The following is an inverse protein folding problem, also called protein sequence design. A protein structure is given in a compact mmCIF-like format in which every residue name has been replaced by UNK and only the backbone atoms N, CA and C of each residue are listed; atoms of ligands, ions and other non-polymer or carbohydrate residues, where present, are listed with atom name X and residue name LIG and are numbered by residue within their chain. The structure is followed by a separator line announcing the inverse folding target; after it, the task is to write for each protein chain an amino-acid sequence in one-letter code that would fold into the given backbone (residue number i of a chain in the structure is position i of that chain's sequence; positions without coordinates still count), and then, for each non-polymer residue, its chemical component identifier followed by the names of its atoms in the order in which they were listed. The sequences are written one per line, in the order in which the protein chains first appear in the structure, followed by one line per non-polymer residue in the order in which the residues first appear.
data_IF_267172458187
#
_entry.id   IF_267172458187
#
_cell.length_a   1.000
_cell.length_b   1.000
_cell.length_c   1.000
_cell.angle_alpha   90.00
_cell.angle_beta   90.00
_cell.angle_gamma   90.00
#
_symmetry.space_group_name_H-M   'P 1'
#
loop_
_entity.id
_entity.type
_entity.pdbx_description
1 polymer ?
#
# COMPACT_ATOMS: atom_id res chain seq x y z
N UNK A 1 1.65 -24.74 -23.36
CA UNK A 1 0.57 -24.23 -22.35
C UNK A 1 0.01 -24.70 -21.34
N UNK A 2 -0.25 -24.01 -20.35
CA UNK A 2 -0.54 -24.68 -18.34
C UNK A 2 -1.89 -25.07 -18.77
N UNK A 3 -2.54 -25.78 -18.03
CA UNK A 3 -3.82 -26.28 -17.71
C UNK A 3 -3.89 -26.91 -16.45
N UNK A 4 -5.07 -26.33 -15.76
CA UNK A 4 -5.45 -26.51 -14.34
C UNK A 4 -5.32 -28.29 -14.17
N UNK A 5 -4.61 -28.39 -13.02
CA UNK A 5 -4.24 -29.37 -12.71
C UNK A 5 -2.55 -30.05 -12.74
N UNK A 6 -2.31 -29.27 -13.83
CA UNK A 6 -1.13 -29.30 -13.98
C UNK A 6 0.06 -29.19 -13.09
N UNK A 7 1.26 -29.97 -12.68
CA UNK A 7 2.16 -29.85 -12.04
C UNK A 7 2.95 -29.06 -12.48
N UNK A 8 3.84 -27.91 -11.62
CA UNK A 8 4.67 -27.30 -11.98
C UNK A 8 5.77 -26.89 -10.65
N UNK A 9 7.43 -27.15 -11.36
CA UNK A 9 8.33 -26.93 -10.01
C UNK A 9 8.83 -25.29 -10.66
N UNK A 10 8.64 -24.63 -9.00
CA UNK A 10 8.91 -23.27 -8.86
C UNK A 10 10.48 -22.94 -7.84
N UNK A 11 11.37 -22.20 -8.86
CA UNK A 11 12.45 -22.52 -8.13
C UNK A 11 12.77 -21.46 -7.03
N UNK A 12 13.66 -21.14 -6.45
CA UNK A 12 13.61 -20.18 -5.00
C UNK A 12 14.23 -18.84 -6.37
N UNK A 13 13.50 -17.95 -5.62
CA UNK A 13 13.50 -17.03 -6.37
C UNK A 13 12.60 -16.12 -7.99
N UNK A 14 12.37 -17.43 -8.45
CA UNK A 14 11.25 -17.65 -9.22
C UNK A 14 10.10 -16.70 -9.07
N UNK A 15 8.79 -16.24 -10.15
CA UNK A 15 7.61 -15.59 -10.13
C UNK A 15 7.15 -16.64 -10.31
N UNK A 16 5.80 -17.29 -9.36
CA UNK A 16 4.82 -18.18 -9.65
C UNK A 16 3.87 -17.53 -10.73
N UNK A 17 4.37 -18.65 -11.94
CA UNK A 17 3.48 -18.44 -13.32
C UNK A 17 1.96 -17.97 -12.95
N UNK A 18 1.04 -18.67 -12.26
CA UNK A 18 -0.15 -19.07 -12.48
C UNK A 18 -0.67 -19.40 -11.01
N UNK A 19 -2.17 -19.11 -10.88
CA UNK A 19 -2.72 -19.74 -9.61
C UNK A 19 -2.72 -21.28 -8.85
N UNK A 20 -2.13 -21.23 -7.98
CA UNK A 20 -1.94 -23.01 -7.69
C UNK A 20 -2.33 -22.85 -6.25
N UNK A 21 -1.58 -24.41 -5.65
CA UNK A 21 -1.64 -24.90 -4.30
C UNK A 21 -0.41 -25.50 -4.21
N UNK A 22 0.79 -25.59 -3.44
CA UNK A 22 1.34 -26.14 -2.74
C UNK A 22 1.32 -27.78 -3.18
N UNK A 23 2.01 -28.49 -3.67
CA UNK A 23 2.08 -29.59 -3.73
C UNK A 23 2.96 -30.55 -2.98
N UNK A 24 3.53 -30.45 -3.17
CA UNK A 24 5.50 -30.47 -2.69
C UNK A 24 6.45 -29.32 -2.08
N UNK A 25 6.78 -29.58 -0.96
CA UNK A 25 7.88 -28.68 -0.37
C UNK A 25 7.71 -27.56 0.41
N UNK A 26 8.04 -26.65 0.58
CA UNK A 26 8.25 -25.80 2.08
C UNK A 26 8.52 -24.63 1.26
N UNK A 27 8.02 -23.07 1.40
CA UNK A 27 8.97 -21.83 1.19
C UNK A 27 8.14 -20.78 1.71
N UNK A 28 8.27 -19.33 1.71
CA UNK A 28 8.03 -18.71 2.39
C UNK A 28 7.60 -17.51 0.41
N UNK A 29 6.50 -17.10 0.64
CA UNK A 29 6.19 -16.51 -0.45
C UNK A 29 6.02 -15.00 -0.46
N UNK A 30 6.50 -14.05 -1.46
CA UNK A 30 6.54 -12.57 -1.05
C UNK A 30 5.72 -12.22 -2.06
N UNK A 31 4.01 -12.34 -1.14
CA UNK A 31 2.42 -11.34 -2.11
C UNK A 31 2.99 -10.15 -1.77
N UNK A 32 3.83 -9.37 -1.25
CA UNK A 32 3.77 -7.80 -1.40
C UNK A 32 3.31 -7.18 -2.67
N UNK A 33 3.12 -7.50 -3.84
CA UNK A 33 3.13 -6.98 -4.98
C UNK A 33 1.15 -7.03 -5.52
N UNK A 34 0.48 -8.64 -4.37
CA UNK A 34 -0.78 -8.42 -4.59
C UNK A 34 -1.14 -8.38 -3.30
N UNK A 35 -0.59 -8.16 -2.32
CA UNK A 35 -1.71 -8.10 -0.88
C UNK A 35 -1.00 -6.77 -0.43
N UNK A 36 0.27 -6.28 -0.11
CA UNK A 36 0.72 -4.88 0.53
C UNK A 36 1.46 -5.66 1.29
N UNK A 37 1.37 -6.77 1.87
CA UNK A 37 2.42 -6.55 3.13
C UNK A 37 3.40 -7.24 2.97
N UNK A 38 4.45 -6.78 3.52
CA UNK A 38 5.55 -6.39 3.29
C UNK A 38 6.98 -7.87 3.97
N UNK A 39 6.37 -8.59 4.18
CA UNK A 39 6.84 -9.79 5.18
C UNK A 39 6.29 -10.59 4.19
N UNK A 40 7.27 -11.75 3.42
CA UNK A 40 7.15 -12.94 3.11
C UNK A 40 5.97 -14.13 3.84
N UNK A 41 5.49 -14.89 3.60
CA UNK A 41 4.03 -15.74 3.91
C UNK A 41 5.09 -17.22 4.13
N UNK A 42 4.72 -17.55 4.72
CA UNK A 42 5.34 -19.30 4.72
C UNK A 42 4.18 -20.06 4.54
N UNK A 43 4.34 -20.91 3.28
CA UNK A 43 3.43 -21.65 2.31
C UNK A 43 4.18 -23.27 2.65
N UNK A 44 3.00 -24.08 3.33
CA UNK A 44 3.31 -25.49 3.29
C UNK A 44 2.51 -26.46 1.98
N UNK A 45 2.76 -27.55 2.39
CA UNK A 45 1.83 -28.35 1.78
C UNK A 45 0.23 -28.61 1.76
N UNK A 46 -0.61 -28.33 0.28
CA UNK A 46 -1.57 -27.60 0.57
C UNK A 46 -2.11 -25.82 0.41
N UNK A 47 -1.30 -25.38 0.89
CA UNK A 47 -1.38 -23.80 1.16
C UNK A 47 -1.73 -23.23 -0.14
N UNK A 48 -2.35 -22.23 -0.39
CA UNK A 48 -2.53 -21.62 -1.73
C UNK A 48 -1.55 -20.23 -2.30
N UNK A 49 -1.35 -20.72 -3.71
CA UNK A 49 -0.05 -19.89 -4.53
C UNK A 49 -0.95 -19.36 -5.16
N UNK A 50 -0.39 -17.86 -5.38
CA UNK A 50 -1.30 -16.67 -6.06
C UNK A 50 -0.05 -16.15 -7.02
N UNK A 51 -0.58 -16.27 -8.66
CA UNK A 51 0.17 -16.37 -9.81
C UNK A 51 0.77 -14.75 -9.72
N UNK A 52 2.03 -14.17 -9.74
CA UNK A 52 2.76 -12.98 -10.24
C UNK A 52 3.28 -12.99 -8.49
N UNK A 53 2.81 -13.55 -7.48
CA UNK A 53 3.91 -13.50 -6.32
C UNK A 53 5.49 -14.08 -7.07
N UNK A 54 6.26 -14.21 -5.97
CA UNK A 54 7.87 -14.18 -5.78
C UNK A 54 7.98 -15.36 -4.72
N UNK A 55 8.53 -16.83 -5.19
CA UNK A 55 9.02 -17.58 -4.08
C UNK A 55 10.22 -17.80 -3.54
N UNK A 56 10.18 -17.22 -2.16
CA UNK A 56 11.20 -17.50 -1.62
C UNK A 56 12.24 -18.27 -1.70
N UNK A 57 13.01 -19.34 -0.83
CA UNK A 57 14.01 -19.67 -0.55
C UNK A 57 13.76 -21.50 -0.93
N UNK A 58 12.85 -21.97 -1.25
CA UNK A 58 12.41 -23.33 -1.15
C UNK A 58 11.78 -23.49 -2.46
N UNK A 59 12.42 -24.84 -2.98
CA UNK A 59 11.74 -25.63 -4.39
C UNK A 59 10.86 -25.70 -3.94
N UNK A 60 9.81 -25.79 -4.54
CA UNK A 60 8.19 -26.56 -4.46
C UNK A 60 7.81 -27.12 -5.71
N UNK A 61 6.73 -27.80 -5.78
CA UNK A 61 6.37 -27.98 -6.83
C UNK A 61 4.54 -27.86 -6.37
N UNK A 62 3.93 -27.09 -7.13
CA UNK A 62 2.73 -26.32 -6.92
C UNK A 62 1.51 -27.14 -8.26
N UNK A 63 0.42 -27.51 -8.02
CA UNK A 63 -0.89 -27.65 -8.54
C UNK A 63 -1.38 -26.97 -8.95
N UNK A 64 -1.49 -26.46 -10.38
CA UNK A 64 -2.44 -25.90 -11.10
C UNK A 64 -3.98 -25.44 -10.63
N UNK A 65 -4.08 -24.60 -10.13
CA UNK A 65 -5.84 -24.39 -10.10
C UNK A 65 -6.48 -23.15 -10.72
N UNK A 66 -6.30 -22.45 -11.22
CA UNK A 66 -6.58 -21.58 -12.29
C UNK A 66 -5.91 -20.60 -13.33
N UNK A 67 -6.15 -21.03 -14.29
CA UNK A 67 -4.98 -20.45 -15.53
C UNK A 67 -5.98 -19.14 -16.15
N UNK A 68 -5.28 -18.25 -16.70
CA UNK A 68 -5.93 -17.14 -17.88
C UNK A 68 -6.52 -16.36 -16.74
N UNK A 69 -7.74 -16.08 -17.38
CA UNK A 69 -8.94 -15.06 -16.99
C UNK A 69 -9.51 -15.11 -15.50
N UNK A 70 -8.97 -16.48 -14.90
CA UNK A 70 -9.58 -17.16 -13.80
C UNK A 70 -8.59 -16.73 -12.79
N UNK A 71 -7.81 -16.28 -12.97
CA UNK A 71 -6.51 -15.95 -11.73
C UNK A 71 -7.05 -14.53 -11.51
N UNK A 72 -6.55 -14.45 -10.49
CA UNK A 72 -6.69 -13.30 -9.72
C UNK A 72 -6.10 -12.48 -9.84
N UNK A 73 -4.80 -11.84 -10.35
CA UNK A 73 -4.37 -11.07 -10.98
C UNK A 73 -5.19 -10.92 -12.80
N UNK A 74 -5.92 -11.47 -13.28
CA UNK A 74 -6.76 -10.97 -13.97
C UNK A 74 -7.96 -10.95 -13.95
N UNK A 75 -8.11 -10.95 -12.53
CA UNK A 75 -9.32 -10.33 -11.79
C UNK A 75 -9.25 -9.00 -11.87
N UNK A 76 -8.33 -8.73 -10.65
CA UNK A 76 -7.65 -7.55 -10.58
C UNK A 76 -8.07 -6.40 -11.49
N UNK A 77 -7.21 -7.06 -12.75
CA UNK A 77 -7.33 -5.96 -14.46
C UNK A 77 -8.65 -5.97 -14.27
N UNK A 78 -9.36 -6.90 -15.12
CA UNK A 78 -10.88 -6.64 -15.21
C UNK A 78 -11.76 -5.95 -13.90
N UNK A 79 -11.55 -5.58 -12.84
CA UNK A 79 -12.14 -4.67 -12.21
C UNK A 79 -11.89 -3.08 -12.40
N UNK A 80 -10.13 -3.27 -12.62
CA UNK A 80 -9.75 -1.98 -13.27
C UNK A 80 -10.07 -1.23 -14.57
N UNK A 81 -10.27 -1.82 -15.34
CA UNK A 81 -10.95 -1.86 -17.08
C UNK A 81 -12.09 -1.42 -16.40
N UNK A 82 -12.96 -2.31 -16.14
CA UNK A 82 -14.54 -1.96 -15.67
C UNK A 82 -14.56 -1.06 -14.69
N UNK A 83 -14.15 0.00 -13.93
CA UNK A 83 -14.43 0.78 -13.57
C UNK A 83 -13.41 2.51 -14.43
N UNK A 84 -12.59 2.19 -15.13
CA UNK A 84 -11.61 3.00 -16.26
C UNK A 84 -12.65 3.22 -17.17
N UNK A 85 -13.85 2.55 -17.31
CA UNK A 85 -14.77 2.56 -19.15
C UNK A 85 -15.64 3.20 -18.71
N UNK A 86 -16.03 3.90 -17.18
CA UNK A 86 -17.03 4.63 -16.64
C UNK A 86 -16.84 6.64 -17.63
N UNK A 87 -17.24 6.37 -18.50
CA UNK A 87 -17.53 8.27 -19.05
C UNK A 87 -17.15 9.21 -18.46
N UNK A 88 -16.18 9.73 -18.82
CA UNK A 88 -15.91 11.62 -18.34
C UNK A 88 -17.29 12.77 -18.09
N UNK A 89 -17.49 13.32 -17.58
CA UNK A 89 -18.25 14.39 -17.30
C UNK A 89 -18.03 15.74 -18.09
N UNK A 90 -16.93 16.24 -18.28
CA UNK A 90 -16.06 17.51 -19.08
C UNK A 90 -17.03 17.37 -20.43
N UNK A 91 -16.93 16.95 -20.85
CA UNK A 91 -17.14 16.95 -22.60
C UNK A 91 -18.84 17.83 -22.36
N UNK A 92 -19.69 17.72 -21.53
CA UNK A 92 -20.67 17.95 -20.88
C UNK A 92 -21.12 19.51 -21.04
N UNK A 93 -20.00 19.92 -20.18
CA UNK A 93 -20.13 21.75 -19.94
C UNK A 93 -19.85 22.61 -21.06
N UNK A 94 -19.27 22.02 -21.88
CA UNK A 94 -18.99 22.92 -23.48
C UNK A 94 -20.05 22.17 -24.13
N UNK A 95 -20.60 21.23 -24.22
CA UNK A 95 -21.37 20.50 -24.48
C UNK A 95 -22.84 21.21 -24.25
N UNK A 96 -23.15 21.35 -23.03
CA UNK A 96 -24.11 21.99 -22.24
C UNK A 96 -24.39 23.50 -22.38
N UNK A 97 -23.39 24.42 -22.36
CA UNK A 97 -23.62 25.94 -22.88
C UNK A 97 -23.95 25.91 -23.76
N UNK A 98 -22.70 25.14 -25.14
CA UNK A 98 -23.37 25.03 -26.85
C UNK A 98 -24.54 24.46 -27.07
N UNK A 99 -25.43 24.08 -26.08
CA UNK A 99 -26.78 23.36 -26.09
C UNK A 99 -27.76 24.41 -26.10
N UNK A 100 -27.32 25.58 -25.50
CA UNK A 100 -28.27 26.49 -25.09
C UNK A 100 -28.15 27.72 -25.84
N UNK A 101 -26.76 27.89 -26.08
CA UNK A 101 -25.90 29.15 -26.67
C UNK A 101 -26.57 29.25 -28.00
N UNK A 102 -26.17 28.16 -28.40
CA UNK A 102 -26.24 27.94 -30.57
C UNK A 102 -28.09 28.26 -30.72
N UNK A 103 -29.14 27.87 -29.81
CA UNK A 103 -30.31 28.38 -30.12
C UNK A 103 -30.60 29.32 -30.25
N UNK A 104 -30.26 29.81 -28.69
CA UNK A 104 -30.10 31.65 -28.51
C UNK A 104 -29.46 32.49 -29.62
N UNK A 105 -28.40 32.09 -30.19
CA UNK A 105 -28.02 33.28 -31.41
C UNK A 105 -28.57 32.83 -32.57
N UNK A 106 -29.13 31.90 -32.83
CA UNK A 106 -29.96 31.56 -33.82
C UNK A 106 -31.72 32.10 -33.79
N UNK A 107 -31.98 31.87 -32.95
CA UNK A 107 -33.23 32.96 -32.22
C UNK A 107 -32.95 34.46 -32.56
N UNK A 108 -31.32 34.99 -32.18
CA UNK A 108 -31.96 36.28 -31.97
C UNK A 108 -31.12 36.59 -33.44
N UNK A 109 -30.37 36.22 -34.47
CA UNK A 109 -30.73 36.33 -35.51
C UNK A 109 -31.34 36.11 -36.89
N UNK A 110 -32.62 35.40 -36.08
CA UNK A 110 -33.87 35.40 -36.64
C UNK A 110 -34.68 36.25 -36.44
N UNK A 111 -34.72 36.58 -35.07
CA UNK A 111 -35.54 38.20 -34.52
C UNK A 111 -34.66 39.25 -35.37
N UNK A 112 -33.13 39.34 -35.63
CA UNK A 112 -33.00 40.29 -36.61
C UNK A 112 -32.94 40.54 -37.60
N UNK A 113 -33.25 39.09 -38.46
CA UNK A 113 -33.09 39.51 -39.72
C UNK A 113 -35.24 40.23 -39.25
N UNK A 114 -35.51 39.61 -39.16
CA UNK A 114 -36.96 39.82 -38.94
C UNK A 114 -37.70 41.37 -38.89
N UNK A 115 -37.13 41.92 -37.55
CA UNK A 115 -37.32 43.03 -37.40
C UNK A 115 -36.47 44.15 -38.29
N UNK A 116 -35.40 44.28 -39.16
CA UNK A 116 -34.89 44.90 -40.13
C UNK A 116 -35.70 44.80 -41.39
N UNK A 117 -36.58 43.52 -41.68
CA UNK A 117 -37.79 43.47 -42.72
C UNK A 117 -38.79 44.64 -42.30
N UNK A 118 -39.15 44.35 -41.34
CA UNK A 118 -40.43 45.07 -40.90
C UNK A 118 -40.05 46.28 -40.86
N UNK A 119 -38.88 47.27 -40.70
CA UNK A 119 -38.18 48.55 -40.77
C UNK A 119 -38.24 48.95 -42.13
N UNK A 120 -38.86 48.10 -42.88
CA UNK A 120 -38.76 48.06 -44.30
C UNK A 120 -37.08 48.62 -44.95
N UNK A 121 -36.22 47.43 -44.40
CA UNK A 121 -35.09 47.79 -45.02
C UNK A 121 -35.15 46.23 -45.96
N UNK A 122 -34.16 46.91 -47.00
CA UNK A 122 -34.22 45.76 -48.54
C UNK A 122 -33.26 43.99 -47.67
N UNK A 123 -33.93 43.04 -48.65
CA UNK A 123 -33.70 42.01 -48.10
C UNK A 123 -32.40 41.39 -47.81
N UNK A 124 -31.60 42.38 -48.65
CA UNK A 124 -29.99 42.35 -48.31
C UNK A 124 -29.56 43.01 -47.36
N UNK A 125 -29.71 43.94 -47.10
CA UNK A 125 -29.22 44.40 -45.71
C UNK A 125 -29.95 43.91 -44.39
N UNK A 126 -31.08 43.06 -44.55
CA UNK A 126 -31.51 42.58 -43.07
C UNK A 126 -30.65 40.97 -43.40
N UNK A 127 -30.39 40.28 -44.49
CA UNK A 127 -29.56 38.99 -44.45
C UNK A 127 -27.97 39.69 -43.37
N UNK A 128 -27.36 40.71 -44.35
CA UNK A 128 -26.04 40.90 -43.32
C UNK A 128 -26.17 41.52 -42.50
N UNK A 129 -27.36 42.04 -41.89
CA UNK A 129 -27.26 42.39 -40.19
C UNK A 129 -27.27 40.60 -39.36
N UNK A 130 -28.51 39.97 -40.04
CA UNK A 130 -28.52 38.39 -39.66
C UNK A 130 -27.14 37.60 -39.41
N UNK A 131 -26.58 37.64 -40.49
CA UNK A 131 -25.48 36.98 -40.81
C UNK A 131 -24.58 36.98 -39.78
N UNK A 132 -24.15 38.65 -39.94
CA UNK A 132 -23.43 39.38 -39.12
C UNK A 132 -23.33 39.23 -37.04
N UNK A 133 -24.70 39.18 -36.81
CA UNK A 133 -25.13 38.33 -35.21
C UNK A 133 -23.89 37.24 -35.27
N UNK A 134 -24.46 36.04 -36.66
CA UNK A 134 -23.53 35.31 -36.36
C UNK A 134 -22.54 34.46 -36.05
N UNK A 135 -21.55 35.62 -37.01
CA UNK A 135 -20.10 35.76 -37.07
C UNK A 135 -19.40 36.50 -35.84
N UNK A 136 -20.36 37.64 -35.14
CA UNK A 136 -19.36 38.41 -33.98
C UNK A 136 -20.25 36.83 -32.61
N UNK A 137 -20.96 36.06 -32.89
CA UNK A 137 -20.79 35.29 -32.07
C UNK A 137 -20.34 34.27 -31.53
N UNK A 138 -19.14 33.94 -32.54
CA UNK A 138 -18.48 32.91 -32.86
C UNK A 138 -17.47 32.79 -31.31
N UNK A 139 -17.78 32.14 -30.50
CA UNK A 139 -16.68 31.36 -29.45
C UNK A 139 -15.90 30.72 -29.44
N UNK A 140 -14.73 31.93 -30.63
CA UNK A 140 -13.59 30.96 -30.88
C UNK A 140 -12.74 30.75 -29.55
N UNK A 141 -12.72 32.08 -28.31
CA UNK A 141 -11.85 31.67 -27.58
C UNK A 141 -12.00 30.59 -26.32
N UNK A 142 -13.50 30.07 -26.34
CA UNK A 142 -14.41 29.20 -25.32
C UNK A 142 -13.73 27.98 -26.19
N UNK A 143 -12.75 27.73 -27.35
CA UNK A 143 -12.48 26.28 -27.41
C UNK A 143 -10.98 26.20 -27.04
N UNK A 144 -9.82 27.21 -26.99
CA UNK A 144 -9.20 27.09 -26.54
C UNK A 144 -8.71 27.36 -24.87
N UNK A 145 -9.80 27.86 -23.90
CA UNK A 145 -9.19 28.47 -22.73
C UNK A 145 -9.58 26.99 -21.92
N UNK A 146 -10.09 26.16 -22.13
CA UNK A 146 -9.51 24.67 -21.59
C UNK A 146 -8.81 24.15 -21.53
N UNK A 147 -8.25 23.52 -23.06
CA UNK A 147 -6.78 23.25 -23.09
C UNK A 147 -5.94 24.13 -22.79
N UNK A 148 -5.71 25.37 -22.94
CA UNK A 148 -4.72 26.00 -22.03
C UNK A 148 -4.22 26.17 -20.69
N UNK A 149 -5.67 26.66 -20.02
CA UNK A 149 -6.03 26.13 -18.67
C UNK A 149 -5.17 24.76 -18.04
N UNK A 150 -5.80 23.66 -18.75
CA UNK A 150 -4.83 22.36 -18.37
C UNK A 150 -3.88 21.93 -18.14
N UNK A 151 -2.80 23.12 -19.46
CA UNK A 151 -2.23 22.40 -20.31
C UNK A 151 -0.74 23.55 -18.82
N UNK A 152 -1.17 24.70 -18.82
CA UNK A 152 -1.00 25.50 -17.73
C UNK A 152 -0.41 24.62 -16.48
N UNK A 153 -1.87 23.92 -15.77
CA UNK A 153 -2.37 23.80 -14.37
C UNK A 153 -1.59 21.81 -14.47
N UNK A 154 -1.17 21.41 -15.48
CA UNK A 154 -0.59 20.01 -15.55
C UNK A 154 1.49 20.79 -15.27
N UNK A 155 1.75 21.58 -15.87
CA UNK A 155 2.85 21.90 -15.88
C UNK A 155 3.29 23.14 -14.52
N UNK A 156 2.25 23.29 -14.05
CA UNK A 156 2.68 23.27 -12.72
C UNK A 156 2.69 22.41 -11.68
N UNK A 157 1.90 21.45 -11.90
CA UNK A 157 1.80 20.41 -11.01
C UNK A 157 2.92 19.26 -10.89
N UNK A 158 3.81 19.65 -12.27
CA UNK A 158 4.45 18.90 -12.56
C UNK A 158 5.90 19.17 -11.66
N UNK A 159 6.03 20.77 -11.82
CA UNK A 159 7.51 21.65 -11.12
C UNK A 159 7.39 20.88 -9.75
N UNK A 160 5.98 20.80 -8.85
CA UNK A 160 5.69 20.18 -7.75
C UNK A 160 5.72 18.64 -7.47
N UNK A 161 6.10 17.89 -8.87
CA UNK A 161 6.63 16.36 -8.44
C UNK A 161 4.97 15.60 -9.05
N UNK A 162 4.04 16.62 -9.07
CA UNK A 162 2.92 16.07 -9.20
C UNK A 162 2.28 15.73 -10.64
N UNK A 163 2.00 14.24 -11.25
CA UNK A 163 1.97 13.85 -12.70
C UNK A 163 0.71 13.35 -12.81
N UNK A 164 -0.23 14.30 -13.69
CA UNK A 164 -1.88 14.26 -13.62
C UNK A 164 -1.63 13.58 -14.91
N UNK A 165 -2.33 12.46 -15.41
CA UNK A 165 -2.16 11.69 -16.49
C UNK A 165 -3.13 12.07 -17.17
N UNK A 166 -4.39 12.13 -16.29
CA UNK A 166 -6.02 12.32 -17.18
C UNK A 166 -6.36 13.77 -16.85
N UNK A 167 -6.41 14.75 -17.82
CA UNK A 167 -6.90 16.52 -17.13
C UNK A 167 -8.22 16.51 -16.36
N UNK A 168 -8.83 15.36 -16.02
CA UNK A 168 -10.24 15.37 -15.86
C UNK A 168 -9.79 15.26 -13.72
N UNK A 169 -9.06 14.80 -13.58
CA UNK A 169 -8.08 14.24 -12.41
C UNK A 169 -8.22 16.04 -11.98
N UNK A 170 -7.37 16.59 -12.97
CA UNK A 170 -7.46 17.98 -12.00
C UNK A 170 -8.80 18.97 -11.40
N UNK A 171 -9.90 18.85 -12.18
CA UNK A 171 -11.33 19.10 -12.52
C UNK A 171 -11.67 18.67 -10.99
N UNK A 172 -11.78 17.23 -11.00
CA UNK A 172 -12.43 16.46 -9.65
C UNK A 172 -11.62 16.55 -8.07
N UNK A 173 -10.41 17.06 -8.88
CA UNK A 173 -9.22 17.36 -7.15
C UNK A 173 -9.69 18.29 -6.76
N UNK A 174 -10.17 19.42 -7.28
CA UNK A 174 -10.79 20.57 -6.57
C UNK A 174 -12.33 20.05 -5.37
N UNK A 175 -13.03 18.99 -5.84
CA UNK A 175 -14.59 19.04 -5.20
C UNK A 175 -13.91 17.77 -4.38
N UNK A 176 -13.00 17.12 -4.11
CA UNK A 176 -12.73 16.08 -3.13
C UNK A 176 -12.85 16.61 -1.63
N UNK A 177 -13.52 15.84 -0.79
CA UNK A 177 -14.18 16.27 0.41
C UNK A 177 -13.90 15.11 0.77
N UNK A 178 -13.42 13.92 0.83
CA UNK A 178 -12.68 12.70 1.71
C UNK A 178 -11.92 12.44 0.64
N UNK A 179 -10.34 11.82 1.61
CA UNK A 179 -9.45 11.77 0.91
C UNK A 179 -8.98 10.11 1.65
N UNK A 180 -9.48 9.03 1.12
CA UNK A 180 -9.00 7.34 1.78
C UNK A 180 -7.40 7.67 1.18
N UNK A 181 -6.56 6.71 2.44
CA UNK A 181 -5.39 6.97 1.95
C UNK A 181 -4.64 5.13 2.48
N UNK A 182 -4.11 3.84 1.90
CA UNK A 182 -3.72 2.81 2.23
C UNK A 182 -2.83 3.03 3.17
N UNK A 183 -2.40 2.69 4.02
CA UNK A 183 -1.65 2.37 5.54
C UNK A 183 -0.04 2.13 4.77
N UNK A 184 0.24 0.95 3.93
CA UNK A 184 1.18 0.71 3.64
C UNK A 184 1.99 1.58 2.76
N UNK A 185 3.56 1.77 2.76
CA UNK A 185 4.12 2.53 1.71
C UNK A 185 3.28 4.19 1.58
N UNK A 186 1.99 3.90 1.47
CA UNK A 186 1.44 5.88 1.14
C UNK A 186 2.19 6.41 2.75
N UNK A 187 0.92 5.89 3.90
CA UNK A 187 0.92 6.57 4.93
C UNK A 187 3.00 6.36 5.68
N UNK A 188 3.05 5.30 5.74
CA UNK A 188 3.85 4.34 6.40
C UNK A 188 5.25 4.18 5.04
N UNK A 189 6.57 3.86 5.76
CA UNK A 189 7.34 3.69 4.55
C UNK A 189 7.41 2.11 3.58
N UNK A 190 6.61 1.46 4.70
CA UNK A 190 6.21 0.38 3.64
C UNK A 190 7.30 -0.80 4.04
N UNK A 191 8.50 -0.40 5.07
CA UNK A 191 9.84 -1.66 5.27
C UNK A 191 9.84 -1.40 6.57
N UNK A 192 10.21 -2.99 7.17
CA UNK A 192 10.03 -3.32 8.86
C UNK A 192 11.21 -2.71 9.14
N UNK A 193 11.06 -2.00 10.34
CA UNK A 193 11.98 -1.43 10.97
C UNK A 193 12.07 -1.80 12.40
N UNK A 194 13.38 -2.00 12.93
CA UNK A 194 13.33 -2.38 14.51
C UNK A 194 13.17 -0.94 15.43
N UNK A 195 11.82 -1.50 15.93
CA UNK A 195 11.07 -0.19 16.83
C UNK A 195 11.28 -0.61 18.09
N UNK A 196 10.93 -1.58 18.74
CA UNK A 196 11.52 -1.39 20.22
C UNK A 196 12.57 -3.08 20.13
N UNK A 197 13.80 -2.74 20.94
CA UNK A 197 14.53 -3.98 21.69
C UNK A 197 15.24 -3.76 22.69
N UNK A 198 14.43 -4.83 23.48
CA UNK A 198 14.03 -5.00 25.04
C UNK A 198 15.01 -6.11 25.44
N UNK A 199 16.15 -5.72 26.26
CA UNK A 199 16.96 -6.89 26.54
C UNK A 199 16.59 -7.20 27.83
N UNK A 200 17.05 -8.69 28.33
CA UNK A 200 16.80 -9.39 29.46
C UNK A 200 17.73 -8.61 30.88
N UNK A 201 17.26 -8.63 31.97
CA UNK A 201 17.93 -7.69 33.11
C UNK A 201 19.45 -8.63 33.46
N UNK A 202 20.22 -7.45 33.13
CA UNK A 202 21.77 -7.73 33.45
C UNK A 202 22.29 -7.85 32.29
N UNK A 203 21.81 -7.83 30.83
CA UNK A 203 22.84 -7.74 29.71
C UNK A 203 22.74 -6.40 29.19
N UNK A 204 23.87 -5.95 28.21
CA UNK A 204 24.34 -4.81 28.10
C UNK A 204 23.55 -4.70 26.42
N UNK A 205 22.29 -3.99 25.90
CA UNK A 205 21.92 -3.63 24.69
C UNK A 205 22.62 -4.01 23.68
N UNK A 206 23.72 -3.05 23.42
CA UNK A 206 24.42 -2.46 22.55
C UNK A 206 25.34 -4.21 21.91
N UNK A 207 26.04 -4.89 23.24
CA UNK A 207 26.22 -5.98 23.13
C UNK A 207 25.30 -7.15 22.15
N UNK A 208 24.26 -7.12 23.00
CA UNK A 208 23.46 -8.59 22.41
C UNK A 208 22.62 -7.81 20.86
N UNK A 209 22.71 -6.33 20.92
CA UNK A 209 22.28 -5.79 19.41
C UNK A 209 23.09 -6.22 18.62
N UNK A 210 24.56 -6.37 18.83
CA UNK A 210 25.36 -6.10 17.66
C UNK A 210 25.66 -7.98 17.28
N UNK A 211 25.71 -8.74 18.26
CA UNK A 211 25.65 -10.20 18.26
C UNK A 211 24.35 -10.66 17.30
N UNK A 212 22.92 -10.19 17.32
CA UNK A 212 21.75 -10.19 16.75
C UNK A 212 22.55 -9.75 15.00
N UNK A 213 22.95 -8.82 15.14
CA UNK A 213 23.03 -8.46 14.21
C UNK A 213 23.72 -9.08 13.25
N UNK A 214 25.11 -9.47 13.65
CA UNK A 214 25.98 -10.46 13.01
C UNK A 214 25.44 -11.94 12.53
N UNK A 215 24.58 -12.63 13.52
CA UNK A 215 23.49 -13.48 13.05
C UNK A 215 23.06 -13.79 11.87
N UNK A 216 22.18 -12.30 11.66
CA UNK A 216 21.39 -11.86 10.48
C UNK A 216 22.10 -11.25 9.38
N UNK A 217 23.41 -11.25 9.63
CA UNK A 217 23.95 -9.84 8.31
C UNK A 217 23.78 -11.10 7.02
N UNK A 218 23.73 -12.05 6.71
CA UNK A 218 23.56 -12.66 5.73
C UNK A 218 22.54 -13.25 5.34
N UNK A 219 21.19 -12.48 6.09
CA UNK A 219 19.82 -13.14 5.82
C UNK A 219 19.20 -11.89 4.76
N UNK A 220 18.33 -12.80 3.78
CA UNK A 220 17.86 -11.61 3.04
C UNK A 220 16.60 -11.41 3.31
N UNK A 221 16.34 -11.79 4.69
CA UNK A 221 14.65 -11.41 5.32
C UNK A 221 14.87 -10.19 5.48
N UNK A 222 13.33 -9.14 5.70
CA UNK A 222 13.16 -8.16 5.63
C UNK A 222 13.06 -7.41 7.19
N UNK A 223 13.26 -8.74 8.19
CA UNK A 223 13.54 -8.10 9.85
C UNK A 223 15.12 -8.41 10.05
N UNK A 224 15.50 -9.46 8.99
CA UNK A 224 16.64 -9.39 9.41
C UNK A 224 17.64 -8.00 8.65
N UNK A 225 17.66 -7.60 7.74
CA UNK A 225 17.88 -6.34 7.07
C UNK A 225 17.82 -5.08 8.37
N UNK A 226 16.40 -4.95 8.96
CA UNK A 226 16.16 -4.12 9.79
C UNK A 226 16.77 -3.78 11.08
N UNK A 227 17.35 -5.46 11.49
CA UNK A 227 18.49 -5.30 12.58
C UNK A 227 19.55 -4.91 12.14
N UNK A 228 19.97 -5.07 11.27
CA UNK A 228 21.31 -4.81 10.88
C UNK A 228 21.70 -3.44 10.36
N UNK A 229 20.50 -2.84 9.71
CA UNK A 229 20.11 -1.54 9.99
C UNK A 229 20.05 -0.45 11.30
N UNK A 230 19.35 -1.12 11.98
CA UNK A 230 19.55 -0.54 13.29
C UNK A 230 21.09 -0.52 14.17
N UNK A 231 21.80 -1.76 13.99
CA UNK A 231 23.01 -1.71 14.46
C UNK A 231 24.32 -1.00 14.24
N UNK A 232 24.19 -0.50 12.72
CA UNK A 232 24.56 -0.03 11.75
C UNK A 232 24.60 1.85 12.14
N UNK A 233 23.23 1.79 12.50
CA UNK A 233 22.96 3.30 13.00
C UNK A 233 23.53 3.77 14.01
N UNK A 234 23.27 2.69 14.98
CA UNK A 234 24.24 2.83 16.62
C UNK A 234 25.57 2.82 16.45
N UNK A 235 26.34 2.68 15.35
CA UNK A 235 27.81 2.45 14.96
C UNK A 235 28.18 1.11 15.79
N UNK A 236 27.37 0.59 16.10
CA UNK A 236 27.90 -0.99 16.41
C UNK A 236 28.32 -1.52 15.88
N UNK A 237 29.93 -2.46 16.09
CA UNK A 237 30.85 -3.57 15.68
C UNK A 237 29.76 -5.14 14.68
N UNK A 238 29.43 -4.78 13.80
CA UNK A 238 28.85 -6.21 13.01
C UNK A 238 29.99 -7.51 13.03
N UNK A 239 30.29 -8.20 13.91
CA UNK A 239 31.43 -9.22 13.55
C UNK A 239 30.85 -10.32 12.72
N UNK A 240 31.74 -11.04 12.24
CA UNK A 240 31.51 -11.84 11.15
C UNK A 240 30.81 -13.11 11.64
N UNK A 241 29.53 -13.86 11.62
CA UNK A 241 29.24 -14.78 11.84
C UNK A 241 29.83 -16.33 11.25
N UNK A 242 29.42 -16.94 12.31
CA UNK A 242 29.96 -18.49 12.13
C UNK A 242 28.72 -19.23 12.36
N UNK A 243 28.76 -20.68 11.60
CA UNK A 243 27.68 -21.25 11.12
C UNK A 243 25.94 -21.09 11.47
N UNK A 244 26.02 -19.75 10.49
CA UNK A 244 24.72 -19.72 10.25
C UNK A 244 23.69 -20.39 9.46
N UNK A 245 22.82 -20.39 10.19
CA UNK A 245 21.93 -21.56 9.65
C UNK A 245 19.91 -21.09 9.69
N UNK A 246 19.35 -20.88 8.65
CA UNK A 246 18.24 -20.09 8.90
C UNK A 246 17.21 -21.50 9.17
N UNK A 247 16.02 -21.62 9.33
CA UNK A 247 15.32 -22.46 9.88
C UNK A 247 14.37 -22.10 9.92
N UNK A 248 13.70 -22.71 8.80
CA UNK A 248 12.14 -21.99 7.37
C UNK A 248 10.96 -21.87 8.76
N UNK A 249 10.18 -21.15 8.72
CA UNK A 249 9.01 -20.77 9.76
C UNK A 249 9.24 -20.48 11.04
N UNK A 250 10.62 -20.69 11.26
CA UNK A 250 11.12 -20.60 12.84
C UNK A 250 11.94 -19.29 13.41
N UNK A 251 13.37 -18.96 12.08
CA UNK A 251 14.35 -17.87 12.46
C UNK A 251 15.48 -18.15 11.97
N UNK A 252 16.46 -17.63 12.35
CA UNK A 252 17.72 -18.28 12.25
C UNK A 252 18.86 -18.34 13.67
N UNK A 253 19.64 -19.20 13.32
CA UNK A 253 20.48 -19.64 14.44
C UNK A 253 21.95 -19.71 13.74
N UNK A 254 22.89 -19.26 14.76
CA UNK A 254 24.29 -18.95 14.23
C UNK A 254 25.28 -18.22 15.92
N UNK A 255 26.49 -18.69 15.57
CA UNK A 255 27.79 -18.17 16.09
C UNK A 255 28.50 -17.22 16.32
N UNK A 256 28.44 -16.01 17.36
CA UNK A 256 29.40 -14.80 17.18
C UNK A 256 30.03 -14.71 18.44
N UNK A 257 31.52 -14.85 18.18
CA UNK A 257 32.46 -14.46 19.43
C UNK A 257 32.65 -16.21 20.24
N UNK A 258 32.30 -17.50 19.88
CA UNK A 258 32.23 -18.59 20.17
C UNK A 258 30.58 -18.47 21.07
N UNK A 259 29.55 -17.81 21.21
CA UNK A 259 28.32 -17.49 21.84
C UNK A 259 27.41 -17.90 20.64
N UNK A 260 26.45 -19.08 20.60
CA UNK A 260 25.45 -19.37 19.81
C UNK A 260 24.13 -18.68 20.45
N UNK A 261 23.68 -17.97 19.24
CA UNK A 261 22.46 -17.01 19.36
C UNK A 261 21.76 -17.55 18.38
N UNK A 262 20.37 -17.82 18.92
CA UNK A 262 18.93 -18.14 18.17
C UNK A 262 18.01 -16.65 18.09
N UNK A 263 17.59 -16.65 16.87
CA UNK A 263 17.10 -14.96 16.80
C UNK A 263 15.27 -15.87 16.11
N UNK A 264 14.90 -15.58 16.29
CA UNK A 264 13.34 -15.74 15.77
C UNK A 264 11.72 -15.70 16.50
N UNK A 265 10.75 -16.39 15.94
CA UNK A 265 9.70 -15.97 16.38
C UNK A 265 9.21 -16.42 17.66
N UNK A 266 8.18 -16.03 18.88
CA UNK A 266 8.02 -16.57 19.69
C UNK A 266 7.39 -17.64 19.92
N UNK A 267 6.94 -18.63 18.88
CA UNK A 267 6.54 -19.85 18.58
C UNK A 267 7.65 -21.05 18.63
N UNK A 268 8.75 -20.40 17.96
CA UNK A 268 9.57 -21.23 18.19
C UNK A 268 9.90 -20.86 19.60
N UNK A 269 10.59 -20.13 20.07
CA UNK A 269 11.09 -19.46 21.48
C UNK A 269 10.35 -20.98 22.45
N UNK A 270 8.45 -20.96 22.21
CA UNK A 270 8.27 -21.73 22.91
C UNK A 270 8.33 -23.46 22.75
N UNK A 271 8.57 -23.77 21.79
CA UNK A 271 8.84 -24.93 21.34
C UNK A 271 10.26 -25.33 21.61
N UNK A 272 10.90 -24.46 21.79
CA UNK A 272 12.43 -24.87 22.47
C UNK A 272 12.28 -24.40 24.16
N UNK A 273 11.10 -24.44 24.68
CA UNK A 273 11.12 -24.05 26.40
C UNK A 273 11.40 -22.76 26.87
N UNK A 274 11.88 -21.94 25.46
CA UNK A 274 12.37 -20.65 26.43
C UNK A 274 11.28 -19.50 26.88
N UNK A 275 11.49 -19.69 28.18
CA UNK A 275 10.32 -18.60 28.79
C UNK A 275 11.04 -16.76 28.62
N UNK A 276 10.22 -16.28 28.28
CA UNK A 276 10.10 -14.79 28.08
C UNK A 276 10.16 -13.86 29.10
N UNK A 277 9.66 -14.85 30.53
CA UNK A 277 9.90 -13.94 32.06
C UNK A 277 8.92 -12.86 32.08
N UNK A 278 9.92 -11.69 32.47
CA UNK A 278 9.45 -10.63 32.50
C UNK A 278 9.12 -9.55 31.60
N UNK A 279 9.72 -10.44 30.74
CA UNK A 279 9.84 -9.29 28.98
C UNK A 279 8.25 -9.94 28.50
N UNK A 280 7.75 -11.23 28.95
CA UNK A 280 6.29 -11.60 28.02
C UNK A 280 5.05 -10.48 28.28
N UNK A 281 4.98 -9.99 29.04
CA UNK A 281 3.52 -8.63 29.42
C UNK A 281 4.22 -7.66 28.11
N UNK A 282 5.50 -7.10 27.84
CA UNK A 282 5.97 -6.10 26.80
C UNK A 282 5.73 -6.49 25.72
N UNK A 283 6.39 -7.61 25.33
CA UNK A 283 5.98 -8.51 23.97
C UNK A 283 4.56 -8.76 23.70
N UNK A 284 3.52 -9.25 24.42
CA UNK A 284 2.39 -9.04 24.56
C UNK A 284 1.79 -7.92 23.81
N UNK A 285 1.88 -6.69 24.82
CA UNK A 285 1.82 -5.52 24.32
C UNK A 285 1.89 -4.69 23.00
N UNK A 286 3.25 -5.00 22.47
CA UNK A 286 3.75 -4.74 21.54
C UNK A 286 3.14 -5.56 20.44
N UNK A 287 2.77 -6.70 20.59
CA UNK A 287 2.20 -7.71 19.56
C UNK A 287 0.36 -6.91 19.53
N UNK A 288 0.07 -6.35 20.63
CA UNK A 288 -1.24 -5.71 20.18
C UNK A 288 -2.12 -4.29 19.80
N UNK A 289 -0.02 -3.68 19.70
CA UNK A 289 0.50 -2.44 18.72
C UNK A 289 0.51 -2.67 17.53
N UNK A 290 0.56 -3.98 17.23
CA UNK A 290 0.70 -4.48 15.50
C UNK A 290 1.92 -4.74 14.97
N UNK A 291 2.82 -4.81 16.22
CA UNK A 291 4.28 -4.76 15.99
C UNK A 291 4.19 -6.56 15.66
N UNK A 292 5.64 -7.26 14.61
CA UNK A 292 6.12 -8.17 14.40
C UNK A 292 7.34 -8.38 15.77
N UNK A 293 7.02 -9.56 16.65
CA UNK A 293 7.56 -9.81 17.85
C UNK A 293 8.63 -11.25 17.42
N UNK A 294 9.60 -10.88 17.80
CA UNK A 294 10.87 -12.00 17.49
C UNK A 294 10.99 -12.01 19.11
N UNK A 295 11.86 -13.26 19.55
CA UNK A 295 12.65 -13.22 20.80
C UNK A 295 14.40 -13.92 20.10
N UNK A 296 14.82 -13.24 20.90
CA UNK A 296 16.36 -14.05 20.71
C UNK A 296 17.24 -14.78 21.91
N UNK A 297 17.50 -16.03 21.63
CA UNK A 297 18.02 -16.93 23.06
C UNK A 297 19.62 -16.92 22.75
N UNK A 298 20.21 -17.71 23.46
CA UNK A 298 21.45 -17.49 23.66
C UNK A 298 22.01 -19.17 24.34
N UNK A 299 22.69 -19.93 23.73
CA UNK A 299 22.86 -20.76 24.52
C UNK A 299 23.46 -20.84 25.59
N UNK A 300 23.67 -21.78 27.02
CA UNK A 300 24.46 -21.50 28.11
C UNK A 300 25.24 -22.40 27.71
N UNK A 301 26.40 -21.84 28.41
CA UNK A 301 27.62 -22.69 28.16
C UNK A 301 27.52 -23.32 29.90
N UNK A 302 27.31 -22.85 30.99
CA UNK A 302 26.99 -23.60 31.80
C UNK A 302 25.68 -24.58 32.26
N UNK A 303 26.53 -25.51 32.77
CA UNK A 303 25.21 -27.24 33.03
C UNK A 303 24.36 -26.55 33.71
N UNK A 304 23.13 -27.57 33.57
CA UNK A 304 21.96 -27.58 33.74
C UNK A 304 21.44 -27.62 35.36
N UNK A 305 22.02 -26.62 35.72
CA UNK A 305 21.65 -26.61 37.40
C UNK A 305 21.09 -25.09 38.06
N UNK A 306 20.34 -24.50 37.02
CA UNK A 306 19.58 -22.76 37.47
C UNK A 306 18.89 -23.40 36.40
N UNK A 307 17.76 -22.33 37.01
CA UNK A 307 16.27 -21.97 36.41
C UNK A 307 16.15 -21.76 34.88
N UNK A 308 16.64 -22.61 34.02
CA UNK A 308 17.10 -22.64 32.71
C UNK A 308 15.79 -23.91 32.24
N UNK A 309 14.68 -23.23 31.17
CA UNK A 309 14.09 -23.79 29.88
C UNK A 309 14.95 -25.11 29.64
N UNK A 310 14.54 -25.99 29.42
CA UNK A 310 14.22 -27.40 29.16
C UNK A 310 15.56 -27.18 28.07
N UNK A 311 16.58 -27.43 27.51
CA UNK A 311 17.46 -27.04 27.06
C UNK A 311 18.94 -26.60 27.26
N UNK A 312 18.78 -26.07 28.27
CA UNK A 312 19.96 -24.82 28.10
C UNK A 312 20.06 -23.31 27.60
N UNK A 313 19.07 -22.83 26.90
CA UNK A 313 18.50 -21.85 26.38
C UNK A 313 18.33 -20.72 27.39
N UNK A 314 19.09 -19.36 26.96
CA UNK A 314 18.15 -18.62 28.12
C UNK A 314 18.11 -17.08 27.33
N UNK A 315 16.72 -16.42 27.42
CA UNK A 315 16.31 -15.23 26.68
C UNK A 315 17.41 -14.32 26.99
N UNK A 316 17.45 -13.81 26.04
CA UNK A 316 18.53 -12.32 25.86
C UNK A 316 17.96 -11.32 25.45
N UNK A 317 16.69 -11.06 24.51
CA UNK A 317 16.46 -9.63 24.13
C UNK A 317 15.11 -10.21 23.91
N UNK A 318 13.64 -9.12 23.31
CA UNK A 318 12.34 -9.61 22.50
C UNK A 318 12.61 -8.30 21.80
N UNK A 319 12.38 -8.58 20.81
CA UNK A 319 12.55 -7.28 19.48
C UNK A 319 11.45 -7.38 19.10
N UNK A 320 10.86 -6.08 18.92
CA UNK A 320 9.53 -5.21 17.88
C UNK A 320 9.88 -4.88 16.62
N UNK A 321 9.04 -5.22 15.67
CA UNK A 321 9.52 -4.80 14.44
C UNK A 321 7.75 -4.46 13.81
N UNK A 322 7.72 -3.12 13.46
CA UNK A 322 6.65 -2.08 12.77
C UNK A 322 7.43 -1.62 11.89
N UNK A 323 6.57 -0.70 10.96
CA UNK A 323 6.30 0.13 10.36
C UNK A 323 6.40 1.70 10.62
N UNK A 324 7.18 2.28 10.22
CA UNK A 324 7.42 4.12 10.49
C UNK A 324 6.86 4.74 9.73
N UNK A 325 5.46 5.83 10.16
CA UNK A 325 5.04 7.10 9.99
C UNK A 325 6.10 7.69 8.96
N UNK A 326 5.82 8.15 7.37
CA UNK A 326 6.43 8.59 6.63
C UNK A 326 6.58 9.60 7.26
N UNK A 327 8.09 10.55 6.77
CA UNK A 327 8.12 12.11 7.04
C UNK A 327 7.38 13.08 6.35
N UNK A 328 6.67 13.89 6.97
CA UNK A 328 5.38 14.82 6.34
C UNK A 328 3.99 14.43 6.39
N UNK A 329 3.79 12.86 6.07
CA UNK A 329 2.60 11.95 6.50
C UNK A 329 1.50 13.15 7.52
N UNK A 330 2.05 13.18 8.66
CA UNK A 330 1.45 13.66 9.63
C UNK A 330 0.97 15.51 9.75
N UNK A 331 1.62 16.19 9.15
CA UNK A 331 2.01 17.31 8.85
C UNK A 331 0.55 17.49 7.26
N UNK A 332 0.86 16.22 5.95
CA UNK A 332 0.34 16.60 5.22
C UNK A 332 -1.28 15.99 5.94
N UNK A 333 -1.43 15.17 6.75
CA UNK A 333 -3.12 14.94 7.09
C UNK A 333 -3.47 16.56 7.79
N UNK A 334 -2.83 16.75 8.54
CA UNK A 334 -3.10 18.41 9.16
C UNK A 334 -3.50 19.01 8.57
N UNK A 335 -2.88 19.42 7.36
CA UNK A 335 -3.03 20.67 6.18
C UNK A 335 -4.29 20.09 5.56
N UNK A 336 -4.41 19.09 5.03
CA UNK A 336 -6.37 18.42 4.47
C UNK A 336 -7.04 18.81 5.62
N UNK A 337 -7.03 18.21 6.74
CA UNK A 337 -8.10 18.57 8.12
C UNK A 337 -8.07 19.95 7.98
N UNK A 338 -6.71 20.56 7.91
CA UNK A 338 -7.45 22.32 8.16
C UNK A 338 -8.33 22.72 7.20
N UNK A 339 -8.43 22.16 5.85
CA UNK A 339 -8.85 22.97 4.87
C UNK A 339 -10.30 21.65 4.55
N UNK A 340 -10.97 21.68 6.08
CA UNK A 340 -11.66 20.57 5.68
C UNK A 340 -12.57 19.12 5.32
N UNK A 341 -11.08 19.05 4.86
CA UNK A 341 -11.19 17.88 3.62
C UNK A 341 -11.12 16.85 4.91
N UNK A 342 -12.03 15.52 5.00
CA UNK A 342 -11.96 14.73 6.09
C UNK A 342 -10.96 13.54 5.03
N UNK A 343 -10.11 12.60 6.58
CA UNK A 343 -9.42 12.05 5.98
C UNK A 343 -9.34 10.59 6.47
N UNK A 344 -9.61 9.27 5.94
CA UNK A 344 -9.54 8.17 6.43
C UNK A 344 -8.03 7.20 5.73
N UNK A 345 -7.60 6.32 6.96
CA UNK A 345 -6.86 5.87 6.65
C UNK A 345 -7.84 3.61 6.70
N UNK A 346 -7.28 3.32 5.10
CA UNK A 346 -7.41 1.68 4.72
C UNK A 346 -6.27 0.91 5.00
N UNK A 347 -6.76 -0.04 5.53
CA UNK A 347 -5.59 -1.30 5.79
C UNK A 347 -5.83 -2.88 6.47
N UNK A 348 -5.04 -3.38 6.06
CA UNK A 348 -5.75 -5.07 6.28
C UNK A 348 -4.87 -5.43 7.59
N UNK A 349 -4.24 -4.33 8.28
CA UNK A 349 -4.10 -4.66 9.56
C UNK A 349 -4.71 -5.31 10.26
N UNK A 350 -4.49 -5.88 11.64
CA UNK A 350 -6.03 -6.02 12.84
C UNK A 350 -5.64 -4.72 13.27
N UNK A 351 -7.28 -4.72 14.03
CA UNK A 351 -8.01 -3.21 14.61
C UNK A 351 -6.63 -2.74 15.79
N UNK A 352 -5.92 -3.44 16.30
CA UNK A 352 -5.14 -2.89 17.26
C UNK A 352 -4.10 -1.91 16.39
N UNK A 353 -3.80 -2.52 15.59
CA UNK A 353 -2.26 -2.07 15.15
C UNK A 353 -2.71 -1.05 14.31
N UNK A 354 -3.60 -1.07 13.33
CA UNK A 354 -4.56 0.04 12.44
C UNK A 354 -4.52 1.56 13.24
N UNK A 355 -5.63 1.17 14.60
CA UNK A 355 -5.43 2.38 15.63
C UNK A 355 -4.47 2.73 15.71
N UNK A 356 -3.36 1.79 16.74
CA UNK A 356 -1.99 2.51 16.82
C UNK A 356 -1.35 3.41 15.99
N UNK A 357 -1.42 3.16 14.45
CA UNK A 357 -0.48 3.66 13.62
C UNK A 357 -1.45 4.96 13.51
N UNK A 358 -3.02 4.95 13.80
CA UNK A 358 -3.41 5.82 13.17
C UNK A 358 -3.24 7.42 14.00
N UNK A 359 -3.26 7.05 14.74
CA UNK A 359 -2.95 7.75 16.19
C UNK A 359 -1.44 8.19 16.41
N UNK A 360 -0.63 7.42 15.70
CA UNK A 360 0.71 8.00 15.27
C UNK A 360 0.54 8.95 14.64
N UNK A 361 -0.33 8.82 12.97
CA UNK A 361 -0.62 9.81 11.89
C UNK A 361 -1.11 11.13 12.52
N UNK A 362 -1.86 10.78 13.57
CA UNK A 362 -2.68 12.24 14.35
C UNK A 362 -4.18 12.15 13.40
N UNK A 363 -4.52 10.89 13.46
CA UNK A 363 -5.93 10.27 12.71
C UNK A 363 -6.60 10.03 14.29
N UNK A 364 -7.91 10.33 14.31
CA UNK A 364 -8.71 9.71 15.27
C UNK A 364 -10.08 8.49 15.02
N UNK A 365 -9.42 7.39 15.62
CA UNK A 365 -9.95 5.98 15.16
C UNK A 365 -11.41 6.31 15.76
N UNK A 366 -11.76 7.10 16.86
CA UNK A 366 -13.12 7.20 17.67
C UNK A 366 -14.37 8.10 16.23
N UNK A 367 -13.18 8.72 15.28
CA UNK A 367 -14.22 9.67 14.46
C UNK A 367 -14.60 8.72 12.99
N UNK A 368 -14.14 7.91 12.96
CA UNK A 368 -13.85 7.03 11.91
C UNK A 368 -13.10 7.03 10.66
N UNK A 369 -12.24 7.23 11.21
CA UNK A 369 -11.01 7.64 10.90
C UNK A 369 -9.87 6.38 9.88
N UNK A 370 -10.60 5.19 10.40
CA UNK A 370 -9.78 4.34 10.38
C UNK A 370 -10.32 2.89 9.88
N UNK A 371 -10.22 2.75 8.95
CA UNK A 371 -10.67 0.97 7.93
C UNK A 371 -9.52 0.27 8.09
N UNK A 372 -10.00 -1.01 9.44
CA UNK A 372 -8.86 -1.84 9.36
C UNK A 372 -9.59 -3.29 9.03
N UNK A 373 -8.55 -4.36 8.93
CA UNK A 373 -8.74 -5.56 8.30
C UNK A 373 -9.47 -5.83 7.28
N UNK A 374 -9.45 -4.71 6.07
CA UNK A 374 -9.66 -4.21 5.09
C UNK A 374 -9.16 -5.21 3.56
N UNK A 375 -9.64 -6.66 3.05
CA UNK A 375 -8.47 -7.40 2.57
C UNK A 375 -8.51 -6.55 1.24
N UNK A 376 -7.94 -7.00 0.42
CA UNK A 376 -7.04 -6.17 -1.22
C UNK A 376 -8.59 -5.82 -2.48
N UNK A 377 -9.42 -6.99 -2.27
CA UNK A 377 -10.57 -6.88 -2.83
C UNK A 377 -11.76 -6.54 -2.37
N UNK A 378 -11.83 -6.05 -0.66
CA UNK A 378 -12.68 -5.00 -0.21
C UNK A 378 -12.48 -3.33 -0.02
N UNK A 379 -11.13 -3.21 -0.42
CA UNK A 379 -10.82 -2.06 -0.49
C UNK A 379 -11.62 -0.70 -1.37
N UNK A 380 -12.09 -1.33 -2.73
CA UNK A 380 -12.95 -0.32 -3.49
C UNK A 380 -14.39 -0.70 -2.95
N UNK A 381 -14.98 -1.80 -2.30
CA UNK A 381 -16.70 -1.55 -1.75
C UNK A 381 -16.09 -0.44 -0.80
N UNK A 382 -15.02 -0.14 -0.17
CA UNK A 382 -14.87 0.62 1.15
C UNK A 382 -14.67 2.32 0.60
N UNK A 383 -13.98 2.08 -0.26
CA UNK A 383 -13.88 3.60 -1.05
C UNK A 383 -15.38 3.77 -1.92
N UNK A 384 -16.20 3.32 -2.64
CA UNK A 384 -17.85 2.94 -2.93
C UNK A 384 -18.28 3.33 -1.53
N UNK A 385 -18.64 3.12 -0.24
CA UNK A 385 -19.04 3.39 0.87
C UNK A 385 -19.04 4.64 1.66
N UNK A 386 -17.38 5.28 1.42
CA UNK A 386 -17.28 6.41 1.43
C UNK A 386 -17.62 7.24 0.17
N UNK A 387 -17.88 6.80 -0.96
CA UNK A 387 -18.54 7.96 -1.73
C UNK A 387 -20.48 8.28 -1.21
N UNK A 388 -20.83 7.15 -0.68
CA UNK A 388 -22.28 7.49 -0.60
C UNK A 388 -22.37 8.24 0.25
N UNK A 389 -23.68 9.16 -0.52
CA UNK A 389 -24.54 10.61 0.04
C UNK A 389 -23.73 11.81 -0.86
N UNK A 390 -23.02 10.99 -2.31
CA UNK A 390 -22.90 12.04 -2.81
C UNK A 390 -21.26 13.19 -2.43
N UNK A 391 -20.57 12.00 -2.19
CA UNK A 391 -19.32 12.47 -1.69
C UNK A 391 -18.38 12.21 -2.53
N UNK A 392 -17.30 13.27 -3.07
CA UNK A 392 -16.26 12.92 -3.83
C UNK A 392 -14.76 12.34 -3.00
N UNK A 393 -14.54 10.98 -3.29
CA UNK A 393 -13.54 10.23 -2.37
C UNK A 393 -12.33 10.48 -3.55
N UNK A 394 -11.16 10.84 -3.09
CA UNK A 394 -9.99 10.62 -3.94
C UNK A 394 -9.38 9.42 -2.83
N UNK A 395 -8.42 8.32 -3.40
CA UNK A 395 -8.18 7.32 -3.04
C UNK A 395 -6.57 7.44 -3.27
N UNK A 396 -5.47 7.31 -2.64
CA UNK A 396 -4.21 7.35 -2.47
C UNK A 396 -3.41 6.07 -2.13
N UNK A 397 -2.80 5.61 -2.90
CA UNK A 397 -2.46 4.46 -2.62
C UNK A 397 -0.93 4.29 -3.27
N UNK A 398 0.11 3.33 -3.31
CA UNK A 398 1.02 2.88 -3.54
C UNK A 398 1.39 1.91 -4.90
N UNK A 399 0.45 0.94 -4.90
CA UNK A 399 0.86 -0.36 -5.48
C UNK A 399 -0.55 -0.78 -6.08
N UNK A 400 -0.26 -2.02 -7.38
CA UNK A 400 -1.21 -3.18 -7.57
C UNK A 400 -2.24 -3.17 -6.89
N UNK A 401 -2.44 -3.31 -5.97
CA UNK A 401 -3.29 -3.62 -4.67
C UNK A 401 -4.52 -2.95 -4.35
N UNK A 402 -4.13 -1.63 -4.65
CA UNK A 402 -5.09 -0.73 -4.07
C UNK A 402 -5.47 -0.10 -5.78
N UNK A 403 -5.16 -0.76 -6.90
CA UNK A 403 -5.72 -0.35 -8.13
C UNK A 403 -6.98 -1.01 -8.82
N UNK A 404 -7.81 -1.71 -7.81
CA UNK A 404 -9.35 -1.67 -7.68
C UNK A 404 -9.69 -0.75 -7.20
N UNK A 405 -8.97 0.12 -5.95
CA UNK A 405 -9.57 1.20 -5.25
C UNK A 405 -9.75 2.05 -5.69
N UNK A 406 -7.93 2.44 -6.81
CA UNK A 406 -7.74 3.94 -7.05
C UNK A 406 -8.85 4.12 -8.27
N UNK A 407 -9.41 2.80 -8.77
CA UNK A 407 -10.28 2.92 -10.49
C UNK A 407 -11.75 3.15 -9.88
N UNK A 408 -12.40 3.02 -8.44
CA UNK A 408 -13.30 3.28 -7.83
C UNK A 408 -13.78 4.33 -7.12
#
# INVERSE_FOLDING_TARGET
EVMVGDRLVVRPGERIPVDGTVHEGHTQVDESMLTGEPLPVARDVGAGLTGGSINGDGRIVMAVTAVGAETVLAHIIRLVEDAQAAKAPIQRLVDEVSAIFVPVVLGVALLTLLGWLWAGAGGEVALIHAVAVLVIACPCALGLATPAAIMAGTGVAAKHGILIKDAQALELAHKVDTVAFDKTGTLTVGQPRLTAFEVATGQDEGVVLAAVAAVQSGSEHPLARAVVAAARARDLPVAQPDAVRAVPGRGTEGEVQGASYLVGSLRWMQELGVDLGPLAARAQALQAEGATVSAVAQRSTQGAGGTHGAGGLVLRAVMAFGDEPKPGAREALAQLKARGIRTVMISGDNRGAAEAMARRLGLDPAAGEVMAEVLPGDKAAQVVALQAGGKTVAMVGDGVNDAPALAA
#
